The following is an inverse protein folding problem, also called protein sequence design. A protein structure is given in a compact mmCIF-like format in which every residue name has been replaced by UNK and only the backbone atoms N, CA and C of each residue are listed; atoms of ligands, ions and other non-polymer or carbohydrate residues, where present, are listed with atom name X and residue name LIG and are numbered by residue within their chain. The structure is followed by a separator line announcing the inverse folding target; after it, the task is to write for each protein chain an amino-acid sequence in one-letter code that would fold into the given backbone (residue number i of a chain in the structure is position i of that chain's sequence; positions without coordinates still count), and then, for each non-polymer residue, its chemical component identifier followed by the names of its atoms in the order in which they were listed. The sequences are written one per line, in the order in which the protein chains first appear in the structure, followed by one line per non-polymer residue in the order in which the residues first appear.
data_IF_162070175688
#
_entry.id   IF_162070175688
#
_cell.length_a   1.000
_cell.length_b   1.000
_cell.length_c   1.000
_cell.angle_alpha   90.00
_cell.angle_beta   90.00
_cell.angle_gamma   90.00
#
_symmetry.space_group_name_H-M   'P 1'
#
loop_
_entity.id
_entity.type
_entity.pdbx_description
1 polymer ?
#
# COMPACT_ATOMS: atom_id res chain seq x y z
N UNK A 1 -5.08 15.39 19.95
CA UNK A 1 -4.28 14.00 19.86
C UNK A 1 -3.86 14.19 18.78
N UNK A 2 -1.77 13.91 18.59
CA UNK A 2 -1.17 13.66 17.42
C UNK A 2 -1.56 12.13 16.77
N UNK A 3 -1.88 12.12 15.41
CA UNK A 3 -1.14 10.80 14.97
C UNK A 3 0.22 10.31 14.96
N UNK A 4 0.47 8.90 15.07
CA UNK A 4 1.64 8.42 15.56
C UNK A 4 1.78 7.44 14.24
N UNK A 5 2.46 7.96 13.64
CA UNK A 5 2.95 6.53 12.43
C UNK A 5 4.89 5.84 12.64
N UNK A 6 4.33 4.90 12.32
CA UNK A 6 5.71 4.01 12.04
C UNK A 6 5.96 3.18 11.37
N UNK A 7 7.34 3.83 10.71
CA UNK A 7 7.38 3.98 9.19
C UNK A 7 8.38 2.94 8.90
N UNK A 8 8.28 2.35 7.33
CA UNK A 8 9.53 1.73 6.68
C UNK A 8 9.55 2.36 5.36
N UNK A 9 10.68 3.01 5.13
CA UNK A 9 10.89 2.88 3.21
C UNK A 9 10.50 1.65 2.62
N UNK A 10 9.82 2.04 1.22
CA UNK A 10 9.35 1.14 0.62
C UNK A 10 8.31 0.07 1.30
N UNK A 11 7.86 -0.09 2.54
CA UNK A 11 6.78 -0.83 3.19
C UNK A 11 5.79 -0.34 3.04
N UNK A 12 4.59 -1.18 3.17
CA UNK A 12 3.08 -1.09 3.62
C UNK A 12 2.46 0.30 4.03
N UNK A 13 3.27 0.45 4.93
CA UNK A 13 3.19 1.83 6.02
C UNK A 13 3.48 3.28 4.67
N UNK A 14 3.59 2.81 3.66
CA UNK A 14 3.69 3.89 2.36
C UNK A 14 2.30 4.38 2.16
N UNK A 15 1.24 3.37 2.16
CA UNK A 15 -0.42 3.61 1.92
C UNK A 15 -0.71 4.50 3.57
N UNK A 16 -0.77 4.34 4.60
CA UNK A 16 -1.41 5.55 5.39
C UNK A 16 -0.16 6.83 5.65
N UNK A 17 1.10 6.55 5.15
CA UNK A 17 1.54 7.98 4.91
C UNK A 17 1.15 8.83 3.83
N UNK A 18 1.05 8.26 2.87
CA UNK A 18 0.32 8.71 1.49
C UNK A 18 -0.77 9.31 1.58
N UNK A 19 -1.60 8.43 2.60
CA UNK A 19 -2.95 8.71 2.61
C UNK A 19 -3.16 10.05 3.86
N UNK A 20 -2.71 10.20 4.91
CA UNK A 20 -2.10 11.49 5.70
C UNK A 20 -1.41 12.70 5.04
N UNK A 21 -0.30 12.90 3.87
CA UNK A 21 -0.05 13.62 3.04
C UNK A 21 -1.70 13.99 2.27
N UNK A 22 -1.83 12.98 1.33
CA UNK A 22 -3.50 13.79 0.46
C UNK A 22 -4.40 14.14 1.26
N UNK A 23 -4.32 13.90 2.72
CA UNK A 23 -5.45 14.84 3.55
C UNK A 23 -5.07 15.84 4.53
N UNK A 24 -4.03 16.29 4.25
CA UNK A 24 -3.35 16.96 5.16
C UNK A 24 -3.57 16.53 6.06
N UNK A 25 -3.21 15.66 7.05
CA UNK A 25 -3.77 15.73 8.32
C UNK A 25 -2.41 15.79 9.37
N UNK A 26 -2.11 16.33 10.61
CA UNK A 26 -1.24 15.89 10.91
C UNK A 26 -0.61 15.25 11.70
N UNK A 27 0.78 14.94 11.86
CA UNK A 27 1.39 13.40 12.44
C UNK A 27 2.62 13.38 12.92
N UNK A 28 3.24 12.74 13.23
CA UNK A 28 4.33 12.26 14.01
C UNK A 28 4.84 10.92 13.27
N UNK A 29 6.15 11.30 12.40
CA UNK A 29 6.75 9.82 11.55
C UNK A 29 7.93 9.51 12.27
N UNK A 30 7.63 8.51 12.70
CA UNK A 30 8.68 7.41 13.35
C UNK A 30 9.42 6.26 11.94
N UNK A 31 10.46 6.89 11.80
CA UNK A 31 10.90 5.88 10.62
C UNK A 31 11.66 5.34 11.02
N UNK A 32 11.86 4.01 10.49
CA UNK A 32 12.67 2.56 11.71
C UNK A 32 13.17 1.49 10.35
N UNK A 33 14.37 0.95 10.54
CA UNK A 33 14.79 0.01 9.46
C UNK A 33 14.04 -1.00 9.12
N UNK A 34 14.51 -1.29 8.27
CA UNK A 34 13.74 -2.67 7.26
C UNK A 34 14.34 -3.84 7.63
N UNK A 35 13.98 -4.96 8.20
CA UNK A 35 12.62 -5.16 8.81
C UNK A 35 13.02 -4.55 10.26
N UNK A 36 12.20 -4.43 11.54
CA UNK A 36 12.28 -3.65 12.17
C UNK A 36 12.71 -4.36 13.17
N UNK A 37 11.73 -5.61 13.48
CA UNK A 37 11.84 -6.84 14.62
C UNK A 37 13.27 -7.17 14.40
N UNK A 38 14.22 -7.13 13.49
CA UNK A 38 15.85 -7.73 13.09
C UNK A 38 16.57 -6.51 13.71
N UNK A 39 16.19 -5.14 13.63
CA UNK A 39 17.10 -3.91 13.69
C UNK A 39 16.66 -3.22 14.87
N UNK A 40 15.24 -2.97 15.38
CA UNK A 40 15.43 -2.32 15.97
C UNK A 40 14.10 -3.31 17.46
N UNK A 41 15.01 -4.10 18.59
CA UNK A 41 14.72 -4.79 18.95
C UNK A 41 13.23 -4.44 19.89
N UNK A 42 13.53 -3.18 20.40
CA UNK A 42 12.44 -2.11 20.99
C UNK A 42 10.99 -2.13 20.86
N UNK A 43 10.92 -1.84 19.27
CA UNK A 43 9.80 -1.91 18.64
C UNK A 43 8.72 -3.01 18.92
N UNK A 44 9.56 -3.84 19.24
CA UNK A 44 8.58 -5.15 19.61
C UNK A 44 7.49 -5.13 20.96
N UNK A 45 7.87 -3.91 21.70
CA UNK A 45 7.55 -3.69 22.80
C UNK A 45 6.28 -2.91 22.83
N UNK A 46 6.18 -1.75 21.36
CA UNK A 46 5.06 -0.95 21.45
C UNK A 46 4.20 -1.99 19.79
N UNK A 47 4.69 -2.60 19.09
CA UNK A 47 3.97 -3.75 18.24
C UNK A 47 4.44 -5.15 17.94
N UNK A 48 3.83 -6.36 19.02
CA UNK A 48 4.56 -7.28 19.08
C UNK A 48 4.54 -8.09 17.81
N UNK A 49 3.91 -7.46 16.75
CA UNK A 49 4.14 -8.28 15.42
C UNK A 49 5.19 -7.64 14.69
N UNK A 50 5.90 -6.49 15.07
CA UNK A 50 7.13 -6.57 14.73
C UNK A 50 7.20 -5.58 12.95
N UNK A 51 6.25 -5.54 12.65
CA UNK A 51 5.65 -5.02 11.15
C UNK A 51 5.45 -3.70 11.17
N UNK A 52 5.56 -3.00 10.18
CA UNK A 52 4.60 -1.28 9.67
C UNK A 52 3.57 -1.75 8.69
N UNK A 53 2.97 -0.62 8.80
CA UNK A 53 2.84 0.23 9.54
C UNK A 53 2.29 -0.48 11.03
N UNK A 54 2.56 0.65 11.95
CA UNK A 54 2.03 0.72 13.44
C UNK A 54 1.37 2.34 13.42
N UNK A 55 0.20 1.99 13.53
CA UNK A 55 -0.49 3.93 14.06
C UNK A 55 -1.09 3.96 15.22
N UNK A 56 -0.93 4.90 15.70
CA UNK A 56 -1.40 5.61 17.02
C UNK A 56 -2.27 6.56 16.78
N UNK A 57 -3.50 6.51 17.13
CA UNK A 57 -4.47 7.98 17.49
C UNK A 57 -5.37 7.73 18.51
N UNK A 58 -4.81 8.61 19.81
CA UNK A 58 -5.29 8.31 20.81
C UNK A 58 -4.99 6.99 21.79
N UNK A 59 -6.52 6.20 22.16
CA UNK A 59 -6.01 5.05 22.24
C UNK A 59 -6.33 3.63 20.92
N UNK A 60 -6.80 4.40 19.73
CA UNK A 60 -6.85 3.48 18.97
C UNK A 60 -5.20 3.07 18.39
N UNK A 61 -4.87 1.73 18.13
CA UNK A 61 -3.55 1.14 17.63
C UNK A 61 -4.09 -0.09 16.01
N UNK A 62 -3.16 0.65 15.28
CA UNK A 62 -3.71 -0.20 14.10
C UNK A 62 -2.46 -0.50 13.45
N UNK A 63 -2.53 -1.85 12.78
CA UNK A 63 -1.84 -2.29 12.05
C UNK A 63 -1.88 -2.92 10.36
N UNK A 64 -3.42 -2.69 10.12
CA UNK A 64 -3.16 -3.05 8.57
C UNK A 64 -3.44 -1.48 7.52
N UNK A 65 -2.78 -1.46 6.66
CA UNK A 65 -2.62 -0.46 6.19
C UNK A 65 -4.13 0.12 5.47
N UNK A 66 -4.35 -0.78 5.25
CA UNK A 66 -5.26 -0.21 4.03
C UNK A 66 -7.05 0.14 5.39
N UNK A 67 -6.52 -0.93 6.12
CA UNK A 67 -7.80 -0.37 7.42
C UNK A 67 -7.10 1.05 7.99
N UNK A 68 -6.48 1.52 8.22
CA UNK A 68 -5.83 2.54 8.68
C UNK A 68 -5.93 3.64 7.73
N UNK A 69 -6.01 3.18 6.48
CA UNK A 69 -6.32 4.44 5.28
C UNK A 69 -7.86 4.63 5.75
N UNK A 70 -8.48 3.30 5.46
CA UNK A 70 -9.96 3.94 5.93
C UNK A 70 -10.59 4.28 6.94
N UNK A 71 -10.23 3.87 8.18
CA UNK A 71 -10.22 4.77 9.42
C UNK A 71 -9.79 6.05 9.71
N UNK A 72 -8.89 6.67 8.82
CA UNK A 72 -8.56 8.19 8.54
C UNK A 72 -9.94 8.88 7.76
N UNK A 73 -10.20 8.30 6.92
CA UNK A 73 -11.52 8.90 5.82
C UNK A 73 -12.24 9.07 6.44
N UNK A 74 -12.96 8.01 7.34
CA UNK A 74 -13.98 8.08 8.70
C UNK A 74 -13.92 8.73 9.89
N UNK A 75 -12.66 8.55 10.05
CA UNK A 75 -12.32 9.27 11.59
C UNK A 75 -12.35 10.93 11.73
N UNK A 76 -11.80 11.81 9.89
CA UNK A 76 -11.47 12.62 10.36
C UNK A 76 -12.11 13.58 9.15
N UNK A 77 -13.65 12.79 9.01
CA UNK A 77 -14.34 13.24 7.79
C UNK A 77 -13.50 13.94 6.34
N UNK A 78 -12.80 12.71 5.72
CA UNK A 78 -12.31 13.04 4.74
C UNK A 78 -12.83 12.13 3.88
N UNK A 79 -14.15 12.25 3.44
CA UNK A 79 -14.94 11.87 2.53
C UNK A 79 -14.61 12.21 0.88
N UNK A 80 -13.97 12.94 0.68
CA UNK A 80 -13.17 13.06 -0.65
C UNK A 80 -12.26 12.14 -1.11
N UNK A 81 -11.68 11.25 -0.61
CA UNK A 81 -10.87 9.73 -0.14
C UNK A 81 -11.75 9.00 0.05
N UNK A 82 -12.84 8.62 0.35
CA UNK A 82 -13.60 7.43 0.35
C UNK A 82 -15.04 7.48 -0.65
N UNK A 83 -15.66 6.77 -0.11
CA UNK A 83 -17.02 5.92 -1.09
C UNK A 83 -18.29 6.04 0.31
N UNK A 84 -19.52 6.25 0.32
CA UNK A 84 -20.04 6.00 1.55
C UNK A 84 -21.30 4.64 1.04
N UNK A 85 -21.36 4.09 1.81
CA UNK A 85 -22.47 3.20 1.57
C UNK A 85 -23.25 2.82 0.84
N UNK A 86 -24.32 4.04 0.23
CA UNK A 86 -24.94 4.51 -0.43
C UNK A 86 -24.63 4.97 -1.77
N UNK A 87 -23.52 4.87 -1.89
CA UNK A 87 -22.65 5.35 -3.51
C UNK A 87 -23.07 4.07 -4.28
N UNK A 88 -23.37 3.98 -5.50
CA UNK A 88 -22.98 2.97 -6.29
C UNK A 88 -21.70 1.85 -6.55
N UNK A 89 -21.17 2.40 -6.53
CA UNK A 89 -19.64 1.81 -6.88
C UNK A 89 -19.06 1.49 -5.53
N UNK A 90 -19.71 1.38 -4.04
CA UNK A 90 -19.45 1.32 -2.78
C UNK A 90 -18.69 0.22 -2.36
N UNK A 91 -19.36 -1.33 -3.28
CA UNK A 91 -18.64 -1.96 -3.27
C UNK A 91 -17.68 -2.60 -3.84
N UNK A 92 -17.57 -2.11 -5.48
CA UNK A 92 -15.99 -2.06 -5.84
C UNK A 92 -15.32 -1.52 -5.28
N UNK A 93 -15.14 -0.04 -4.38
CA UNK A 93 -14.33 0.71 -3.84
C UNK A 93 -14.09 -0.47 -2.51
N UNK A 94 -14.68 -1.37 -2.01
CA UNK A 94 -14.30 -1.83 -0.61
C UNK A 94 -13.14 -2.84 -1.78
N UNK A 95 -13.86 -3.10 -2.75
CA UNK A 95 -13.23 -4.37 -3.17
C UNK A 95 -11.65 -3.93 -3.94
N UNK A 96 -11.53 -3.07 -3.88
CA UNK A 96 -10.15 -3.01 -4.47
C UNK A 96 -9.20 -2.38 -3.54
N UNK A 97 -10.06 -1.94 -2.59
CA UNK A 97 -9.64 -1.46 -1.39
C UNK A 97 -8.41 -3.07 -0.59
N UNK A 98 -9.33 -3.68 -0.25
CA UNK A 98 -9.02 -5.23 0.18
C UNK A 98 -8.53 -6.40 -1.12
N UNK A 99 -8.50 -5.90 -1.91
CA UNK A 99 -8.07 -6.91 -3.25
C UNK A 99 -6.26 -6.23 -3.44
N UNK A 100 -5.97 -4.72 -3.09
CA UNK A 100 -4.83 -4.57 -2.93
C UNK A 100 -3.40 -5.41 -2.24
N UNK A 101 -3.72 -5.77 -0.80
CA UNK A 101 -3.32 -7.03 -0.12
C UNK A 101 -3.46 -8.30 0.15
N UNK A 102 -4.95 -8.67 -0.62
CA UNK A 102 -5.54 -10.30 -0.46
C UNK A 102 -4.68 -10.74 -1.54
N UNK A 103 -4.96 -10.01 -2.68
CA UNK A 103 -4.53 -10.40 -4.21
C UNK A 103 -3.27 -10.11 -4.80
N UNK A 104 -2.84 -8.85 -4.59
CA UNK A 104 -1.72 -7.76 -5.44
C UNK A 104 -0.52 -8.10 -4.69
N UNK A 105 -0.91 -7.93 -3.55
CA UNK A 105 0.57 -7.17 -2.58
C UNK A 105 1.02 -9.12 -2.02
N UNK A 106 0.09 -9.75 -1.52
CA UNK A 106 0.58 -10.88 -0.88
C UNK A 106 1.15 -12.11 -1.85
N UNK A 107 1.08 -11.81 -3.20
CA UNK A 107 1.78 -12.72 -4.38
C UNK A 107 3.45 -12.29 -4.27
N UNK A 108 3.49 -10.85 -4.09
CA UNK A 108 4.46 -9.91 -4.14
C UNK A 108 5.54 -10.11 -2.86
N UNK A 109 4.82 -10.32 -1.77
CA UNK A 109 5.91 -10.75 -0.28
C UNK A 109 6.48 -12.34 -0.40
N UNK A 110 5.49 -13.07 -0.94
CA UNK A 110 7.08 -13.91 -1.74
C UNK A 110 7.80 -14.48 -2.66
N UNK A 111 7.57 -13.43 -4.19
CA UNK A 111 8.51 -13.60 -4.59
C UNK A 111 9.72 -12.72 -4.12
N UNK A 112 9.67 -11.90 -3.57
CA UNK A 112 10.36 -11.17 -2.86
C UNK A 112 11.20 -11.58 -1.66
N UNK A 113 10.62 -12.48 -0.62
CA UNK A 113 10.97 -13.33 0.56
C UNK A 113 11.88 -14.12 -0.47
N UNK A 114 11.01 -15.17 -1.16
CA UNK A 114 12.15 -16.21 -1.85
C UNK A 114 13.01 -16.52 -2.98
N UNK A 115 12.96 -14.64 -3.61
CA UNK A 115 13.89 -14.81 -4.80
C UNK A 115 15.63 -13.68 -4.25
N UNK A 116 14.38 -12.87 -3.29
CA UNK A 116 15.64 -11.72 -3.24
C UNK A 116 15.96 -11.42 -1.15
N UNK A 117 15.01 -12.23 -0.43
CA UNK A 117 15.67 -11.54 0.60
C UNK A 117 15.89 -12.76 1.49
N UNK A 118 15.64 -14.29 1.07
CA UNK A 118 16.21 -15.60 1.39
C UNK A 118 17.61 -15.55 1.31
N UNK A 119 18.63 -16.06 2.56
CA UNK A 119 19.89 -16.08 1.57
C UNK A 119 20.11 -17.36 0.96
N UNK A 120 21.29 -17.22 0.36
CA UNK A 120 21.32 -17.97 -1.58
C UNK A 120 20.57 -19.75 -1.55
N UNK A 121 21.36 -20.36 0.16
CA UNK A 121 20.97 -21.43 0.20
C UNK A 121 19.34 -22.24 0.78
N UNK A 122 18.47 -20.65 0.59
CA UNK A 122 17.13 -20.95 1.27
C UNK A 122 16.60 -20.52 -0.19
N UNK A 123 17.18 -19.85 -0.82
CA UNK A 123 16.40 -19.36 -1.80
C UNK A 123 15.59 -20.21 -2.96
N UNK A 124 14.37 -19.89 -3.33
CA UNK A 124 13.38 -20.88 -4.18
C UNK A 124 13.00 -20.12 -5.02
N UNK A 125 13.71 -20.67 -6.08
CA UNK A 125 13.17 -19.72 -7.60
C UNK A 125 12.28 -20.03 -8.70
N UNK A 126 11.99 -21.33 -8.08
CA UNK A 126 10.70 -21.09 -8.52
C UNK A 126 9.39 -21.10 -8.06
N UNK A 127 9.45 -21.30 -6.65
CA UNK A 127 8.50 -20.32 -5.77
C UNK A 127 8.36 -19.09 -5.97
N UNK A 128 9.54 -18.18 -6.29
CA UNK A 128 9.44 -16.71 -6.84
C UNK A 128 8.97 -16.43 -8.25
N UNK A 129 9.15 -17.23 -9.03
CA UNK A 129 8.53 -17.27 -10.67
C UNK A 129 7.28 -17.48 -10.66
N UNK A 130 6.92 -18.24 -9.84
CA UNK A 130 5.17 -18.66 -9.72
C UNK A 130 4.20 -17.50 -9.13
N UNK A 131 4.88 -17.23 -7.86
CA UNK A 131 4.59 -16.04 -7.28
C UNK A 131 4.36 -15.10 -7.90
N UNK A 132 5.51 -14.62 -9.48
CA UNK A 132 5.80 -13.32 -10.01
C UNK A 132 4.50 -13.51 -10.98
N UNK A 133 4.44 -14.67 -11.66
CA UNK A 133 3.34 -15.14 -12.51
C UNK A 133 1.80 -15.36 -12.44
N UNK A 134 1.30 -15.94 -10.93
CA UNK A 134 0.51 -15.04 -10.01
C UNK A 134 -0.17 -13.91 -9.89
N UNK A 135 1.03 -12.68 -9.41
CA UNK A 135 0.25 -11.54 -9.57
C UNK A 135 0.30 -10.31 -10.59
N UNK A 136 1.42 -11.37 -11.93
CA UNK A 136 0.81 -10.85 -13.23
C UNK A 136 -0.82 -11.03 -13.69
N UNK A 137 -0.83 -12.62 -13.68
CA UNK A 137 -2.23 -12.90 -13.62
C UNK A 137 -3.47 -12.24 -13.21
N UNK A 138 -3.00 -11.68 -11.99
CA UNK A 138 -3.95 -11.12 -10.97
C UNK A 138 -4.32 -9.44 -11.63
N UNK A 139 -3.23 -9.07 -12.16
CA UNK A 139 -3.62 -7.80 -13.00
C UNK A 139 -4.14 -7.33 -13.71
N UNK A 140 -5.11 -8.87 -14.66
CA UNK A 140 -5.51 -8.92 -15.72
C UNK A 140 -6.67 -7.83 -15.72
N UNK A 141 -7.65 -8.49 -13.87
CA UNK A 141 -9.08 -7.15 -13.67
C UNK A 141 -8.35 -5.87 -13.15
N UNK A 142 -7.31 -5.39 -13.03
CA UNK A 142 -7.10 -3.93 -12.84
C UNK A 142 -6.98 -3.79 -14.50
N UNK A 143 -5.94 -4.10 -15.05
CA UNK A 143 -5.68 -3.95 -16.40
C UNK A 143 -7.39 -3.70 -17.64
N UNK A 144 -8.21 -4.13 -17.09
CA UNK A 144 -9.77 -4.47 -17.62
C UNK A 144 -10.43 -2.88 -17.55
N UNK A 145 -9.97 -2.52 -15.93
CA UNK A 145 -10.67 -1.85 -15.63
C UNK A 145 -10.39 -0.39 -15.59
N UNK A 146 -8.72 -0.10 -15.34
CA UNK A 146 -8.73 1.24 -16.11
C UNK A 146 -8.22 1.53 -17.31
N UNK A 147 -8.86 0.91 -18.52
CA UNK A 147 -8.38 1.34 -19.86
C UNK A 147 -8.81 2.74 -20.12
N UNK A 148 -10.24 2.89 -19.83
CA UNK A 148 -10.90 3.80 -19.75
C UNK A 148 -11.45 4.87 -18.59
N UNK A 149 -10.46 4.47 -17.51
CA UNK A 149 -10.72 5.25 -16.28
C UNK A 149 -9.33 6.00 -15.66
N UNK A 150 -9.89 7.31 -15.28
CA UNK A 150 -8.67 7.59 -14.75
C UNK A 150 -8.42 7.23 -13.32
N UNK A 151 -9.31 7.04 -12.41
CA UNK A 151 -9.42 6.07 -10.98
C UNK A 151 -10.02 5.06 -11.00
N UNK A 152 -9.89 4.46 -9.84
CA UNK A 152 -10.99 3.06 -9.68
C UNK A 152 -12.36 3.27 -9.41
N UNK A 153 -12.55 4.32 -8.66
CA UNK A 153 -14.35 4.24 -8.86
C UNK A 153 -14.66 6.07 -8.83
N UNK A 154 -16.12 6.09 -8.76
CA UNK A 154 -16.53 7.34 -8.58
C UNK A 154 -15.68 8.58 -9.61
N UNK A 155 -14.60 8.22 -10.70
CA UNK A 155 -13.85 9.34 -11.56
C UNK A 155 -13.30 9.83 -10.94
N UNK A 156 -12.83 9.80 -9.55
CA UNK A 156 -12.00 10.34 -8.36
C UNK A 156 -10.76 9.84 -7.74
N UNK A 157 -9.99 10.10 -7.46
CA UNK A 157 -9.07 9.46 -6.66
C UNK A 157 -9.27 9.24 -5.10
N UNK A 158 -8.90 8.17 -4.60
CA UNK A 158 -9.71 7.54 -2.98
C UNK A 158 -8.55 6.79 -2.55
N UNK A 159 -8.76 6.65 -1.21
CA UNK A 159 -7.89 5.39 -1.03
C UNK A 159 -8.09 4.01 -1.50
N UNK A 160 -8.86 3.69 -2.13
CA UNK A 160 -8.78 2.57 -3.20
C UNK A 160 -7.59 2.83 -3.99
N UNK A 161 -7.18 4.24 -4.72
CA UNK A 161 -5.99 4.03 -5.62
C UNK A 161 -4.61 4.25 -4.93
N UNK A 162 -4.68 4.83 -3.53
CA UNK A 162 -4.02 4.52 -2.61
C UNK A 162 -3.49 3.06 -2.39
N UNK A 163 -4.40 2.58 -1.98
CA UNK A 163 -3.99 1.19 -1.61
C UNK A 163 -3.43 0.47 -3.34
N UNK A 164 -3.58 0.01 -4.11
CA UNK A 164 -3.53 -0.29 -5.30
C UNK A 164 -2.17 0.44 -6.15
N UNK A 165 -2.00 1.89 -5.49
CA UNK A 165 -1.18 2.11 -6.35
C UNK A 165 0.50 1.45 -5.68
N UNK A 166 0.02 1.52 -4.09
CA UNK A 166 1.20 0.66 -3.35
C UNK A 166 1.54 -0.58 -3.85
N UNK A 167 0.63 -1.42 -4.29
CA UNK A 167 0.90 -2.61 -4.47
C UNK A 167 1.66 -2.34 -5.93
N UNK A 168 1.40 -1.66 -6.69
CA UNK A 168 1.57 -1.41 -8.07
C UNK A 168 3.72 -0.71 -8.01
N UNK A 169 3.65 0.33 -6.92
CA UNK A 169 4.96 0.76 -6.98
C UNK A 169 5.44 -0.42 -6.25
N UNK A 170 5.11 -1.16 -5.22
CA UNK A 170 6.26 -2.64 -4.77
C UNK A 170 6.62 -3.61 -6.01
N UNK A 171 6.03 -3.62 -6.80
CA UNK A 171 5.90 -4.24 -7.95
C UNK A 171 7.24 -3.35 -8.99
N UNK A 172 7.14 -2.20 -9.07
CA UNK A 172 8.18 -1.60 -9.61
C UNK A 172 9.68 -1.85 -9.01
N UNK A 173 9.82 -1.29 -7.43
CA UNK A 173 10.94 -1.82 -6.48
C UNK A 173 11.42 -2.95 -6.43
N UNK A 174 10.50 -4.03 -7.12
CA UNK A 174 11.16 -5.68 -6.79
C UNK A 174 11.38 -5.78 -8.38
N UNK A 175 11.24 -5.14 -9.70
CA UNK A 175 11.37 -5.22 -10.74
C UNK A 175 10.33 -6.06 -11.79
N UNK A 176 9.06 -6.16 -10.91
CA UNK A 176 8.37 -6.71 -11.69
C UNK A 176 7.74 -5.94 -12.96
N UNK A 177 7.43 -4.45 -12.71
CA UNK A 177 6.88 -3.71 -13.38
C UNK A 177 7.01 -3.04 -14.93
N UNK A 178 8.17 -3.66 -15.03
CA UNK A 178 8.62 -4.20 -16.70
C UNK A 178 7.58 -5.15 -17.36
N UNK A 179 7.13 -5.82 -16.63
CA UNK A 179 5.87 -6.81 -17.06
C UNK A 179 4.57 -6.18 -17.54
N UNK A 180 4.43 -4.64 -17.10
CA UNK A 180 3.12 -3.91 -16.82
C UNK A 180 2.47 -3.76 -18.21
N UNK A 181 1.17 -3.98 -18.56
CA UNK A 181 0.64 -2.98 -19.21
C UNK A 181 0.78 -1.75 -19.66
N UNK A 182 0.76 -1.21 -21.12
CA UNK A 182 0.94 0.04 -20.67
C UNK A 182 -0.16 1.21 -20.21
N UNK A 183 -1.23 0.84 -19.88
CA UNK A 183 -1.98 1.39 -19.03
C UNK A 183 -1.66 1.35 -17.54
N UNK A 184 -1.78 0.20 -17.06
CA UNK A 184 -1.20 0.12 -15.51
C UNK A 184 -0.21 0.52 -15.23
N UNK A 185 0.97 1.14 -16.35
CA UNK A 185 2.46 1.84 -16.25
C UNK A 185 1.75 3.14 -16.25
N UNK A 186 0.69 3.59 -16.80
CA UNK A 186 0.35 5.49 -17.09
C UNK A 186 -0.91 5.44 -15.77
N UNK A 187 -1.05 4.44 -15.45
CA UNK A 187 -2.10 4.77 -14.10
C UNK A 187 -0.68 4.74 -12.60
N UNK A 188 0.21 3.91 -12.67
CA UNK A 188 1.17 4.18 -11.24
C UNK A 188 1.81 5.42 -11.83
N UNK A 189 2.24 5.81 -13.02
CA UNK A 189 2.82 7.50 -13.10
C UNK A 189 1.90 8.77 -12.87
N UNK A 190 0.65 8.43 -13.15
CA UNK A 190 -0.49 9.53 -12.60
C UNK A 190 -0.40 8.91 -10.98
N UNK A 191 -0.45 8.39 -10.42
CA UNK A 191 -0.42 8.28 -9.04
C UNK A 191 0.68 8.40 -8.19
N UNK A 192 1.55 8.27 -8.62
CA UNK A 192 3.31 8.81 -8.57
C UNK A 192 3.19 10.83 -8.71
N UNK A 193 3.00 10.99 -9.45
CA UNK A 193 2.58 12.58 -9.84
C UNK A 193 2.07 13.09 -8.87
N UNK A 194 0.97 12.62 -7.90
CA UNK A 194 0.55 13.37 -6.60
C UNK A 194 0.95 13.99 -5.71
N UNK A 195 0.60 14.94 -5.22
CA UNK A 195 1.64 15.83 -4.40
C UNK A 195 1.67 15.30 -3.04
N UNK A 196 0.69 14.86 -2.94
CA UNK A 196 0.84 13.34 -1.33
C UNK A 196 1.91 12.81 -1.70
N UNK A 197 2.08 11.46 -2.78
CA UNK A 197 2.95 10.60 -2.96
C UNK A 197 4.38 11.85 -2.99
N UNK A 198 4.29 12.56 -3.46
CA UNK A 198 5.46 13.55 -3.81
C UNK A 198 6.25 13.85 -2.52
N UNK A 199 5.43 14.19 -1.74
CA UNK A 199 5.83 14.88 -0.13
C UNK A 199 6.03 13.44 0.47
N UNK A 200 5.66 12.28 0.28
CA UNK A 200 5.86 11.21 1.21
C UNK A 200 7.50 11.05 0.89
N UNK A 201 7.75 10.90 -0.24
CA UNK A 201 9.05 10.46 -0.87
C UNK A 201 9.91 11.36 -0.07
N UNK A 202 9.66 12.48 -0.03
CA UNK A 202 10.75 13.25 0.37
C UNK A 202 10.88 12.91 2.21
N UNK A 203 10.10 12.31 2.77
CA UNK A 203 10.21 11.92 4.20
C UNK A 203 10.87 10.55 4.34
N UNK A 204 11.32 9.79 3.63
CA UNK A 204 11.76 8.59 3.44
C UNK A 204 13.24 8.34 3.82
#
# INVERSE_FOLDING_TARGET
MTIRLWHCKGARSLRPLWALEEMGLDYDLKVLPFPPRAHQREYLQLNPLGTVPFMVDGETQMTESTGICHYLVEKYERQQFGLQPDHPEYGDYLNWLYHSDATLTFPQTLYLRYGMMEPDERKQPQVAEDYRKWYLARLQRLNGHILDREFLCDGRFTIADIAIGYALYLGEKIGIARDYEPQTQAYLERLKARPGFVREAEKE
#
